data_IF_515088594377
#
_entry.id   IF_515088594377
#
_cell.length_a   1.000
_cell.length_b   1.000
_cell.length_c   1.000
_cell.angle_alpha   90.00
_cell.angle_beta   90.00
_cell.angle_gamma   90.00
#
_symmetry.space_group_name_H-M   'P 1'
#
loop_
_entity.id
_entity.type
_entity.pdbx_description
1 polymer ?
#
# COMPACT_ATOMS: atom_id res chain seq x y z
N UNK A 1 66.63 -13.22 -17.89
CA UNK A 1 65.69 -14.01 -18.04
C UNK A 1 65.14 -14.48 -16.81
N UNK A 2 64.27 -13.75 -16.14
CA UNK A 2 63.44 -13.50 -14.78
C UNK A 2 62.08 -13.31 -15.01
N UNK A 3 61.50 -14.53 -15.27
CA UNK A 3 60.00 -14.56 -15.33
C UNK A 3 59.47 -14.41 -13.69
N UNK A 4 58.22 -13.54 -13.46
CA UNK A 4 57.93 -13.29 -12.44
C UNK A 4 56.33 -13.73 -12.83
N UNK A 5 56.48 -15.18 -11.83
CA UNK A 5 55.91 -15.63 -11.86
C UNK A 5 54.71 -15.04 -10.36
N UNK A 6 53.40 -13.93 -10.87
CA UNK A 6 52.58 -13.40 -9.88
C UNK A 6 51.63 -14.83 -9.33
N UNK A 7 52.07 -15.60 -8.53
CA UNK A 7 51.39 -16.09 -7.73
C UNK A 7 50.11 -15.78 -7.01
N UNK A 8 48.96 -15.51 -7.74
CA UNK A 8 47.57 -15.15 -7.64
C UNK A 8 47.45 -15.90 -6.01
N UNK A 9 46.74 -15.11 -4.57
CA UNK A 9 46.80 -16.02 -3.90
C UNK A 9 44.92 -16.82 -3.98
N UNK A 10 45.15 -18.21 -3.24
CA UNK A 10 43.73 -18.77 -3.37
C UNK A 10 42.91 -18.02 -3.02
N UNK A 11 42.14 -17.46 -1.83
CA UNK A 11 41.62 -16.20 -1.57
C UNK A 11 40.65 -15.24 -2.48
N UNK A 12 41.67 -15.14 -3.49
CA UNK A 12 41.08 -14.30 -5.04
C UNK A 12 40.81 -15.20 -6.19
N UNK A 13 41.02 -16.53 -6.30
CA UNK A 13 41.01 -17.48 -7.02
C UNK A 13 39.49 -17.96 -6.72
N UNK A 14 39.30 -17.89 -5.41
CA UNK A 14 37.64 -18.58 -4.26
C UNK A 14 36.23 -17.38 -4.69
N UNK A 15 36.97 -15.97 -4.55
CA UNK A 15 36.00 -14.87 -4.70
C UNK A 15 35.65 -14.88 -5.99
N UNK A 16 36.66 -14.89 -6.67
CA UNK A 16 36.30 -14.62 -8.07
C UNK A 16 34.84 -15.68 -9.14
N UNK A 17 35.27 -16.79 -8.32
CA UNK A 17 34.97 -18.33 -8.74
C UNK A 17 33.25 -18.09 -8.03
N UNK A 18 33.22 -17.31 -7.18
CA UNK A 18 31.86 -17.20 -6.14
C UNK A 18 31.02 -16.26 -7.23
N UNK A 19 31.41 -15.08 -6.95
CA UNK A 19 31.11 -13.98 -8.05
C UNK A 19 30.26 -14.18 -8.88
N UNK A 20 31.19 -14.70 -10.09
CA UNK A 20 30.94 -15.50 -11.71
C UNK A 20 29.39 -16.23 -11.62
N UNK A 21 30.31 -17.14 -10.44
CA UNK A 21 28.70 -18.01 -10.13
C UNK A 21 27.25 -17.67 -9.72
N UNK A 22 27.47 -16.60 -9.40
CA UNK A 22 26.02 -15.55 -8.83
C UNK A 22 25.63 -14.59 -10.07
N UNK A 23 26.80 -14.41 -10.70
CA UNK A 23 26.22 -13.06 -11.96
C UNK A 23 26.11 -14.58 -13.33
N UNK A 24 26.38 -15.36 -13.44
CA UNK A 24 25.48 -16.93 -13.73
C UNK A 24 24.32 -17.39 -13.13
N UNK A 25 23.85 -17.28 -12.00
CA UNK A 25 22.76 -17.21 -11.87
C UNK A 25 21.70 -16.39 -11.91
N UNK A 26 22.33 -15.28 -11.59
CA UNK A 26 21.13 -13.98 -11.60
C UNK A 26 20.94 -13.96 -13.27
N UNK A 27 22.01 -14.06 -14.04
CA UNK A 27 21.49 -13.95 -15.95
C UNK A 27 20.61 -15.31 -15.99
N UNK A 28 20.23 -16.42 -15.43
CA UNK A 28 19.38 -17.48 -15.79
C UNK A 28 18.25 -17.24 -15.29
N UNK A 29 17.68 -16.68 -14.41
CA UNK A 29 16.78 -16.80 -13.19
C UNK A 29 15.97 -15.27 -13.86
N UNK A 30 14.48 -15.31 -13.22
CA UNK A 30 13.71 -14.24 -13.41
C UNK A 30 14.30 -13.54 -11.75
N UNK A 31 13.56 -11.99 -12.38
CA UNK A 31 14.26 -11.22 -11.40
C UNK A 31 14.45 -11.30 -9.62
N UNK A 32 13.08 -11.70 -9.45
CA UNK A 32 12.75 -12.05 -8.22
C UNK A 32 13.12 -13.41 -7.68
N UNK A 33 13.67 -14.84 -8.39
CA UNK A 33 14.08 -15.89 -7.94
C UNK A 33 15.75 -15.24 -8.05
N UNK A 34 16.70 -14.41 -9.10
CA UNK A 34 17.74 -13.78 -8.45
C UNK A 34 17.93 -13.18 -7.68
N UNK A 35 16.93 -12.15 -7.22
CA UNK A 35 16.90 -11.57 -5.96
C UNK A 35 16.80 -12.42 -4.92
N UNK A 36 16.36 -13.53 -4.46
CA UNK A 36 16.19 -14.04 -3.42
C UNK A 36 17.53 -15.15 -3.33
N UNK A 37 18.35 -15.15 -4.31
CA UNK A 37 19.52 -15.79 -4.13
C UNK A 37 20.92 -15.14 -4.20
N UNK A 38 20.42 -13.50 -4.26
CA UNK A 38 21.30 -12.59 -3.54
C UNK A 38 20.82 -11.86 -2.28
N UNK A 39 19.44 -12.17 -1.66
CA UNK A 39 19.28 -11.23 -0.81
C UNK A 39 20.65 -11.81 0.39
N UNK A 40 20.91 -12.93 0.82
CA UNK A 40 22.01 -13.38 2.01
C UNK A 40 23.17 -12.65 1.65
N UNK A 41 23.06 -12.40 0.75
CA UNK A 41 24.91 -11.74 0.18
C UNK A 41 24.97 -10.00 0.94
N UNK A 42 26.11 -9.58 0.92
CA UNK A 42 26.36 -8.06 1.50
C UNK A 42 25.99 -7.69 -0.11
N UNK A 43 25.55 -5.98 0.16
CA UNK A 43 25.19 -4.99 -0.40
C UNK A 43 26.68 -4.88 -1.77
N UNK A 44 27.36 -4.60 -1.58
CA UNK A 44 29.18 -4.78 -1.78
C UNK A 44 29.09 -6.20 -3.53
N UNK A 45 28.48 -7.42 -2.66
CA UNK A 45 28.76 -8.59 -3.70
C UNK A 45 27.71 -8.53 -4.31
N UNK A 46 26.61 -7.83 -3.92
CA UNK A 46 25.32 -7.79 -5.11
C UNK A 46 25.20 -6.82 -5.95
N UNK A 47 25.99 -5.36 -5.46
CA UNK A 47 26.54 -4.14 -6.40
C UNK A 47 27.14 -4.53 -7.47
N UNK A 48 28.60 -5.49 -6.69
CA UNK A 48 29.02 -6.43 -8.10
C UNK A 48 28.45 -6.84 -8.80
N UNK A 49 27.78 -8.17 -8.79
CA UNK A 49 27.13 -8.65 -9.30
C UNK A 49 26.34 -8.10 -10.24
N UNK A 50 25.23 -7.33 -9.74
CA UNK A 50 24.34 -6.08 -11.04
C UNK A 50 25.41 -5.60 -11.98
N UNK A 51 26.80 -5.07 -11.41
CA UNK A 51 27.32 -4.55 -12.77
C UNK A 51 27.12 -5.47 -13.94
N UNK A 52 27.48 -6.35 -13.61
CA UNK A 52 27.68 -7.68 -14.64
C UNK A 52 26.55 -8.10 -15.53
N UNK A 53 25.43 -7.82 -15.64
CA UNK A 53 24.57 -8.08 -16.14
C UNK A 53 23.98 -6.82 -16.91
N UNK A 54 22.61 -6.61 -17.61
CA UNK A 54 22.41 -5.69 -18.46
C UNK A 54 21.60 -4.87 -17.84
N UNK A 55 21.83 -3.41 -17.70
CA UNK A 55 20.93 -2.54 -16.60
C UNK A 55 19.89 -3.04 -16.47
N UNK A 56 18.78 -2.85 -17.47
CA UNK A 56 17.62 -3.60 -17.37
C UNK A 56 16.92 -4.89 -16.60
N UNK A 57 17.74 -5.45 -16.63
CA UNK A 57 18.13 -6.59 -15.74
C UNK A 57 18.47 -5.94 -14.50
N UNK A 58 19.57 -5.57 -13.93
CA UNK A 58 20.03 -5.53 -12.97
C UNK A 58 18.86 -4.66 -12.31
N UNK A 59 18.68 -3.37 -12.85
CA UNK A 59 17.50 -2.88 -11.93
C UNK A 59 16.23 -3.01 -11.85
N UNK A 60 15.46 -3.96 -12.31
CA UNK A 60 14.87 -5.02 -12.12
C UNK A 60 15.09 -5.80 -10.68
N UNK A 61 16.03 -6.87 -10.44
CA UNK A 61 16.35 -7.14 -9.85
C UNK A 61 16.82 -6.21 -8.03
N UNK A 62 17.35 -5.06 -8.67
CA UNK A 62 17.62 -3.60 -7.33
C UNK A 62 16.17 -3.69 -7.12
N UNK A 63 15.15 -3.26 -7.60
CA UNK A 63 13.62 -3.28 -6.89
C UNK A 63 13.09 -4.39 -6.46
N UNK A 64 13.64 -5.28 -6.46
CA UNK A 64 13.44 -6.72 -5.47
C UNK A 64 13.95 -6.79 -3.78
N UNK A 65 15.27 -6.15 -3.53
CA UNK A 65 15.50 -5.74 -2.37
C UNK A 65 14.97 -4.70 -1.35
N UNK A 66 15.00 -4.73 -0.06
CA UNK A 66 14.19 -3.63 1.04
C UNK A 66 14.43 -2.49 0.43
N UNK A 67 13.84 -1.31 0.71
CA UNK A 67 14.30 -0.18 0.18
C UNK A 67 15.26 0.54 1.23
N UNK A 68 15.62 0.01 2.06
CA UNK A 68 16.83 0.66 2.94
C UNK A 68 18.48 -0.02 2.25
N UNK A 69 18.10 -1.33 2.03
CA UNK A 69 19.57 -2.19 1.26
C UNK A 69 19.70 -1.38 -0.31
N UNK A 70 18.38 -0.90 -1.20
CA UNK A 70 18.70 -0.39 -2.21
C UNK A 70 20.02 1.03 -2.83
N UNK A 71 19.56 1.51 -1.77
CA UNK A 71 20.69 2.67 -1.91
C UNK A 71 22.33 2.21 -1.63
N UNK A 72 21.94 1.36 -0.92
CA UNK A 72 23.55 1.09 -0.60
C UNK A 72 24.37 -0.02 -1.46
N UNK A 73 23.58 -0.88 -2.49
CA UNK A 73 23.55 -1.39 -3.26
C UNK A 73 24.16 -0.66 -4.59
N UNK A 74 23.06 0.59 -4.83
CA UNK A 74 23.62 1.20 -6.15
C UNK A 74 24.71 2.09 -5.91
N UNK A 75 25.17 2.18 -4.87
CA UNK A 75 26.04 2.83 -4.58
C UNK A 75 27.45 2.12 -4.58
N UNK A 76 27.48 0.41 -4.56
CA UNK A 76 28.30 -0.27 -4.77
C UNK A 76 28.35 -0.90 -6.67
N UNK A 77 27.09 -0.56 -7.24
CA UNK A 77 27.01 -0.54 -9.09
C UNK A 77 27.61 0.29 -9.40
N UNK A 78 27.67 1.74 -8.69
CA UNK A 78 27.97 3.21 -9.54
C UNK A 78 27.35 3.39 -10.48
N UNK A 79 27.68 3.84 -11.52
CA UNK A 79 27.28 4.57 -12.98
C UNK A 79 25.91 3.79 -13.40
N UNK A 80 26.57 2.37 -13.67
CA UNK A 80 25.91 1.38 -14.09
C UNK A 80 24.20 1.15 -13.82
N UNK A 81 23.82 1.82 -12.61
CA UNK A 81 22.09 1.87 -12.14
C UNK A 81 21.95 3.20 -11.34
N UNK A 82 23.21 3.82 -11.11
CA UNK A 82 23.46 5.24 -10.55
C UNK A 82 22.37 6.55 -11.46
N UNK A 83 22.38 6.29 -12.34
CA UNK A 83 21.76 7.49 -13.57
C UNK A 83 20.07 7.12 -13.10
N UNK A 84 19.90 5.67 -13.84
CA UNK A 84 18.03 5.28 -14.04
C UNK A 84 17.67 5.35 -12.10
N UNK A 85 18.32 5.01 -11.43
CA UNK A 85 17.89 5.21 -9.99
C UNK A 85 17.59 6.76 -9.48
N UNK A 86 18.87 7.53 -9.74
CA UNK A 86 18.35 9.49 -9.60
C UNK A 86 17.08 9.51 -10.24
N UNK A 87 16.99 9.27 -11.52
CA UNK A 87 16.17 9.68 -12.17
C UNK A 87 14.81 9.03 -11.47
N UNK A 88 14.62 8.22 -11.30
CA UNK A 88 13.16 7.43 -10.56
C UNK A 88 13.13 8.17 -9.41
N UNK A 89 13.97 8.51 -8.65
CA UNK A 89 14.04 9.37 -7.73
C UNK A 89 13.88 10.92 -7.31
N UNK A 90 13.45 11.26 -8.66
CA UNK A 90 12.90 12.65 -8.90
C UNK A 90 11.41 12.25 -8.45
N UNK A 91 10.51 11.64 -8.80
CA UNK A 91 9.06 10.67 -8.49
C UNK A 91 8.77 10.78 -7.16
N UNK A 92 7.46 11.18 -6.80
CA UNK A 92 6.95 10.73 -5.59
C UNK A 92 7.10 8.94 -5.17
N UNK A 93 6.85 8.57 -4.43
CA UNK A 93 6.77 7.30 -3.56
C UNK A 93 5.98 6.40 -4.72
N UNK A 94 4.59 6.80 -4.72
CA UNK A 94 3.29 6.24 -5.31
C UNK A 94 3.37 6.46 -6.44
N UNK A 95 4.55 6.76 -7.33
CA UNK A 95 4.30 7.60 -8.85
C UNK A 95 4.77 6.08 -9.73
N UNK A 96 4.34 6.12 -11.31
CA UNK A 96 4.71 5.34 -11.90
C UNK A 96 5.82 5.80 -12.54
N UNK A 97 6.25 6.91 -12.22
CA UNK A 97 8.07 7.34 -12.27
C UNK A 97 8.99 6.58 -11.34
N UNK A 98 8.42 6.34 -10.12
CA UNK A 98 8.94 5.57 -9.70
C UNK A 98 9.58 4.23 -9.85
N UNK A 99 8.31 3.79 -10.26
CA UNK A 99 8.61 2.03 -10.65
C UNK A 99 8.95 1.96 -12.20
N UNK A 100 9.74 3.38 -12.93
CA UNK A 100 9.88 3.31 -14.10
C UNK A 100 11.10 2.62 -14.72
N UNK A 101 11.66 1.74 -15.19
CA UNK A 101 12.30 1.10 -15.72
C UNK A 101 12.87 1.74 -16.94
N UNK A 102 14.29 2.05 -17.60
CA UNK A 102 14.76 2.31 -18.74
C UNK A 102 14.46 1.39 -20.10
N UNK A 103 13.77 2.16 -21.01
CA UNK A 103 13.31 1.85 -22.42
C UNK A 103 14.91 0.77 -23.21
N UNK A 104 14.72 -0.73 -23.38
CA UNK A 104 15.82 -0.64 -23.70
C UNK A 104 15.59 -1.30 -25.41
N UNK A 105 14.58 -1.37 -25.77
CA UNK A 105 14.83 -1.56 -27.68
C UNK A 105 13.98 -0.25 -27.79
N UNK A 106 14.80 0.46 -28.58
CA UNK A 106 14.24 1.75 -28.90
C UNK A 106 14.86 1.57 -30.12
N UNK A 107 14.02 2.27 -31.31
CA UNK A 107 14.40 2.42 -32.83
C UNK A 107 13.79 3.52 -33.59
N UNK A 108 14.56 3.88 -34.29
CA UNK A 108 14.32 4.58 -35.37
C UNK A 108 13.16 4.29 -36.42
N UNK A 109 12.17 5.36 -37.30
CA UNK A 109 11.52 4.85 -37.84
C UNK A 109 11.26 4.65 -38.89
N UNK A 110 12.75 4.85 -39.73
CA UNK A 110 13.17 4.26 -41.02
C UNK A 110 13.91 3.27 -41.24
N UNK A 111 14.29 2.92 -39.65
CA UNK A 111 15.10 1.16 -39.47
C UNK A 111 14.35 0.02 -40.53
N UNK A 112 14.62 -0.78 -40.72
CA UNK A 112 13.60 -2.08 -41.39
C UNK A 112 13.38 -3.18 -40.51
N UNK A 113 12.57 -4.15 -40.47
CA UNK A 113 12.41 -4.68 -40.12
C UNK A 113 13.17 -5.81 -39.85
N UNK A 114 14.42 -6.41 -41.07
CA UNK A 114 15.65 -7.17 -40.64
C UNK A 114 16.14 -6.88 -40.29
N UNK A 115 16.70 -5.78 -40.14
CA UNK A 115 17.85 -4.55 -39.38
C UNK A 115 17.14 -4.32 -37.83
N UNK A 116 15.92 -4.60 -37.20
CA UNK A 116 15.24 -4.42 -35.85
C UNK A 116 15.10 -5.59 -35.65
N UNK A 117 15.23 -7.00 -36.06
CA UNK A 117 15.30 -8.14 -35.57
C UNK A 117 17.02 -8.61 -35.59
N UNK A 118 17.35 -8.23 -36.28
CA UNK A 118 19.16 -8.30 -36.02
C UNK A 118 20.02 -7.64 -34.69
N UNK A 119 19.04 -6.46 -34.32
CA UNK A 119 19.49 -5.91 -33.48
C UNK A 119 18.87 -6.63 -31.85
N UNK A 120 17.35 -6.67 -32.36
CA UNK A 120 16.67 -7.82 -31.37
C UNK A 120 17.86 -9.21 -30.36
N UNK A 121 18.37 -9.75 -31.91
CA UNK A 121 19.29 -10.77 -31.63
C UNK A 121 20.18 -10.72 -30.74
N UNK A 122 21.19 -9.95 -31.02
CA UNK A 122 22.27 -8.80 -30.07
C UNK A 122 21.62 -8.98 -29.09
N UNK A 123 20.54 -8.59 -28.22
CA UNK A 123 20.19 -7.94 -27.34
C UNK A 123 19.34 -8.75 -26.45
N UNK A 124 18.94 -9.78 -26.86
CA UNK A 124 18.32 -10.75 -26.24
C UNK A 124 19.06 -11.57 -25.51
N UNK A 125 20.18 -11.73 -26.31
CA UNK A 125 21.39 -12.30 -24.79
C UNK A 125 20.72 -12.29 -23.50
N UNK A 126 20.54 -10.85 -23.48
CA UNK A 126 21.00 -10.57 -21.83
C UNK A 126 19.67 -9.89 -21.22
N UNK A 127 18.86 -9.99 -22.10
CA UNK A 127 17.13 -8.74 -22.14
C UNK A 127 16.14 -9.26 -22.33
N UNK A 128 14.85 -9.50 -21.82
CA UNK A 128 13.94 -9.76 -22.54
C UNK A 128 13.18 -9.09 -22.80
N UNK A 129 12.93 -8.85 -24.32
CA UNK A 129 12.50 -7.91 -25.07
C UNK A 129 11.18 -8.09 -25.68
N UNK A 130 9.92 -7.73 -25.34
CA UNK A 130 8.45 -7.63 -25.77
C UNK A 130 7.98 -6.92 -26.83
N UNK A 131 8.41 -5.80 -26.74
CA UNK A 131 7.78 -4.43 -27.79
C UNK A 131 9.31 -4.08 -27.91
N UNK A 132 9.31 -3.48 -29.50
CA UNK A 132 9.69 -2.33 -30.02
C UNK A 132 9.51 -0.91 -29.73
N UNK A 133 10.22 0.29 -29.09
CA UNK A 133 9.60 1.56 -29.26
C UNK A 133 10.31 2.15 -29.99
N UNK A 134 9.18 2.87 -31.46
CA UNK A 134 9.92 3.41 -32.03
C UNK A 134 9.67 4.83 -32.14
N UNK A 135 10.84 6.06 -31.86
CA UNK A 135 11.08 7.46 -31.53
C UNK A 135 11.59 8.42 -32.66
N UNK A 136 11.15 9.31 -32.82
CA UNK A 136 11.73 10.58 -33.71
C UNK A 136 12.82 10.96 -33.25
N UNK A 137 13.44 11.60 -33.91
CA UNK A 137 15.06 12.30 -33.92
C UNK A 137 14.84 13.44 -32.36
N UNK A 138 13.68 13.84 -32.24
CA UNK A 138 13.48 14.36 -30.93
C UNK A 138 13.16 13.74 -29.72
N UNK A 139 12.99 12.50 -29.79
CA UNK A 139 12.67 11.60 -28.69
C UNK A 139 11.10 11.08 -28.48
N UNK A 140 10.41 12.19 -29.20
CA UNK A 140 9.08 11.96 -28.72
C UNK A 140 8.87 10.09 -29.71
N UNK A 141 7.88 9.31 -28.61
CA UNK A 141 7.41 7.79 -28.95
C UNK A 141 5.90 8.28 -29.99
N UNK A 142 6.70 8.17 -31.19
CA UNK A 142 5.34 7.65 -32.67
C UNK A 142 4.62 6.29 -32.56
N UNK A 143 5.84 5.13 -32.14
CA UNK A 143 4.63 4.00 -32.22
C UNK A 143 5.17 2.80 -31.60
N UNK A 144 5.03 1.48 -31.28
CA UNK A 144 5.34 0.43 -30.87
C UNK A 144 5.37 -1.07 -31.83
N UNK A 145 6.47 -1.59 -32.00
CA UNK A 145 6.20 -2.80 -32.48
C UNK A 145 5.94 -3.72 -31.74
N UNK A 146 5.03 -4.95 -31.67
CA UNK A 146 5.15 -6.20 -31.05
C UNK A 146 6.37 -7.22 -31.64
N UNK A 147 6.63 -7.97 -30.63
CA UNK A 147 7.18 -9.19 -31.85
C UNK A 147 7.25 -9.24 -32.60
N UNK A 148 5.36 -10.55 -32.46
CA UNK A 148 4.72 -11.15 -33.30
C UNK A 148 4.49 -10.30 -34.51
N UNK A 149 4.36 -9.06 -34.33
CA UNK A 149 4.40 -8.16 -35.49
C UNK A 149 5.74 -7.86 -36.36
N UNK A 150 6.97 -8.13 -36.11
CA UNK A 150 7.47 -7.89 -36.29
C UNK A 150 8.36 -9.45 -37.38
N UNK A 151 7.59 -10.60 -36.68
CA UNK A 151 7.57 -12.10 -37.61
C UNK A 151 6.31 -11.83 -38.86
N UNK A 152 5.55 -11.36 -38.87
CA UNK A 152 4.56 -11.25 -39.76
C UNK A 152 5.08 -10.09 -40.86
N UNK A 153 5.53 -9.39 -40.87
CA UNK A 153 6.06 -8.42 -41.64
C UNK A 153 7.12 -8.75 -42.77
N UNK A 154 7.38 -7.98 -43.92
CA UNK A 154 8.24 -8.18 -44.57
C UNK A 154 9.28 -7.70 -44.29
N UNK A 155 10.57 -8.62 -44.13
CA UNK A 155 12.14 -8.22 -44.21
C UNK A 155 12.33 -6.68 -44.29
N UNK A 156 11.91 -5.88 -45.25
CA UNK A 156 12.52 -4.88 -45.75
C UNK A 156 10.96 -3.23 -45.68
N UNK A 157 10.44 -3.87 -44.77
CA UNK A 157 9.30 -3.31 -44.14
C UNK A 157 9.86 -2.38 -43.45
N UNK A 158 9.66 -0.86 -43.34
CA UNK A 158 9.98 0.20 -42.22
C UNK A 158 9.19 -0.31 -40.92
N UNK A 159 9.92 0.21 -39.97
CA UNK A 159 8.91 0.14 -38.49
C UNK A 159 8.27 1.05 -38.38
N UNK A 160 8.34 2.18 -38.56
CA UNK A 160 7.17 2.57 -39.10
C UNK A 160 5.99 2.51 -39.99
N UNK A 161 6.28 1.58 -40.86
CA UNK A 161 4.82 0.67 -41.59
C UNK A 161 4.29 -0.22 -40.96
N UNK A 162 4.99 -0.92 -39.65
CA UNK A 162 3.78 -1.90 -38.98
C UNK A 162 3.78 -1.25 -37.55
N UNK A 163 3.97 -0.40 -37.25
CA UNK A 163 4.24 0.21 -35.62
C UNK A 163 2.76 0.31 -35.39
N UNK A 164 1.93 -0.21 -34.31
CA UNK A 164 1.29 0.49 -33.93
C UNK A 164 1.15 2.41 -33.26
N UNK A 165 0.33 2.53 -34.27
CA UNK A 165 0.60 4.87 -34.28
C UNK A 165 -0.25 5.03 -32.41
N UNK A 166 0.77 5.89 -32.23
CA UNK A 166 0.10 6.42 -30.86
C UNK A 166 -0.13 5.74 -29.66
N UNK A 167 0.39 5.05 -29.69
CA UNK A 167 0.70 4.07 -28.35
C UNK A 167 0.04 4.78 -26.99
N UNK A 168 -0.60 3.41 -26.15
CA UNK A 168 -0.72 4.16 -24.90
C UNK A 168 -0.12 4.76 -24.22
N UNK A 169 0.37 5.66 -23.55
CA UNK A 169 1.71 5.52 -22.13
C UNK A 169 0.73 6.22 -21.00
N UNK A 170 1.83 5.39 -20.14
CA UNK A 170 1.40 6.51 -19.00
C UNK A 170 2.29 7.99 -18.51
N UNK A 171 2.15 8.62 -17.72
CA UNK A 171 2.89 9.78 -16.96
C UNK A 171 3.41 9.49 -15.94
N UNK A 172 5.00 9.88 -15.62
CA UNK A 172 5.60 9.92 -14.65
C UNK A 172 4.86 9.95 -13.56
N UNK A 173 4.38 11.56 -13.55
CA UNK A 173 4.16 11.73 -11.69
C UNK A 173 2.33 11.02 -11.75
N UNK A 174 1.97 10.40 -12.87
CA UNK A 174 0.44 9.70 -12.45
C UNK A 174 0.93 8.61 -10.85
N UNK A 175 0.05 8.61 -10.31
CA UNK A 175 -0.45 7.90 -9.07
C UNK A 175 -0.67 6.70 -9.63
N UNK A 176 0.25 5.70 -8.69
CA UNK A 176 0.05 4.13 -9.21
C UNK A 176 -1.24 3.65 -9.42
N UNK A 177 -2.17 3.77 -8.57
CA UNK A 177 -3.34 3.55 -8.05
C UNK A 177 -3.93 4.03 -9.50
N UNK A 178 -4.05 5.11 -9.71
CA UNK A 178 -4.95 5.66 -10.83
C UNK A 178 -4.44 5.15 -12.00
N UNK A 179 -3.16 4.93 -12.49
CA UNK A 179 -2.65 4.01 -13.56
C UNK A 179 -2.93 2.36 -13.73
N UNK A 180 -2.96 1.91 -12.41
CA UNK A 180 -3.60 0.45 -12.58
C UNK A 180 -5.00 0.52 -12.93
N UNK A 181 -5.87 1.45 -12.69
CA UNK A 181 -7.42 1.38 -13.58
C UNK A 181 -7.23 1.63 -14.89
N UNK A 182 -6.25 2.26 -15.40
CA UNK A 182 -6.49 2.74 -17.23
C UNK A 182 -5.65 1.22 -17.46
N UNK A 183 -4.70 0.62 -16.80
CA UNK A 183 -3.99 -0.43 -17.81
C UNK A 183 -4.81 -2.00 -17.23
N UNK A 184 -5.93 -1.82 -16.28
CA UNK A 184 -6.00 -3.03 -16.04
C UNK A 184 -7.00 -3.65 -16.90
N UNK A 185 -7.80 -2.91 -18.16
CA UNK A 185 -8.50 -3.53 -18.83
C UNK A 185 -7.60 -3.43 -20.38
N UNK A 186 -6.33 -3.04 -20.49
CA UNK A 186 -5.37 -3.37 -21.25
C UNK A 186 -4.65 -4.54 -21.68
N UNK A 187 -4.32 -4.87 -20.75
CA UNK A 187 -3.57 -6.08 -20.41
C UNK A 187 -1.98 -6.26 -21.26
N UNK A 188 -1.32 -5.04 -21.35
CA UNK A 188 -0.15 -5.00 -21.94
C UNK A 188 0.65 -5.41 -20.98
N UNK A 189 1.55 -6.34 -20.98
CA UNK A 189 3.13 -6.85 -20.42
C UNK A 189 3.54 -5.51 -19.90
N UNK A 190 3.94 -4.58 -20.63
CA UNK A 190 4.71 -3.33 -20.48
C UNK A 190 4.15 -2.02 -21.41
N UNK A 191 4.13 -0.89 -20.32
CA UNK A 191 3.72 0.10 -21.11
C UNK A 191 4.69 1.49 -20.89
N UNK A 192 4.85 1.78 -22.36
CA UNK A 192 5.88 3.52 -22.25
C UNK A 192 5.23 4.79 -21.47
N UNK A 193 6.46 5.27 -20.66
CA UNK A 193 6.39 6.43 -19.39
C UNK A 193 6.38 7.45 -20.78
N UNK A 194 5.68 8.19 -20.67
CA UNK A 194 5.83 9.81 -21.81
C UNK A 194 5.88 11.16 -20.47
N UNK A 195 6.74 12.02 -20.84
CA UNK A 195 6.30 13.39 -20.26
C UNK A 195 4.87 13.92 -21.48
N UNK A 196 5.08 15.40 -20.59
CA UNK A 196 3.94 16.09 -21.49
C UNK A 196 3.67 16.18 -23.15
N UNK A 197 4.84 16.44 -23.84
CA UNK A 197 5.53 16.26 -24.57
C UNK A 197 5.15 15.02 -25.50
N UNK A 198 4.98 14.40 -24.97
CA UNK A 198 5.36 12.25 -25.80
C UNK A 198 6.88 12.22 -25.47
N UNK A 199 7.84 12.62 -24.86
CA UNK A 199 9.77 12.23 -25.31
C UNK A 199 9.04 10.89 -24.16
N UNK A 200 10.28 9.85 -24.81
CA UNK A 200 9.94 8.48 -24.15
C UNK A 200 10.98 8.25 -22.56
N UNK A 201 10.80 8.11 -21.75
CA UNK A 201 11.38 8.58 -20.70
C UNK A 201 11.94 7.22 -20.62
N UNK A 202 10.94 5.99 -20.29
CA UNK A 202 11.02 4.57 -20.40
C UNK A 202 10.22 3.62 -20.09
N UNK A 203 9.64 3.00 -19.24
CA UNK A 203 8.37 1.77 -19.60
C UNK A 203 8.22 0.98 -18.19
N UNK A 204 7.20 0.85 -17.58
CA UNK A 204 6.89 0.48 -16.51
C UNK A 204 6.30 -1.18 -16.92
N UNK A 205 6.27 -2.63 -15.92
CA UNK A 205 5.72 -3.58 -16.01
C UNK A 205 4.27 -3.48 -15.84
N UNK A 206 3.33 -3.92 -16.46
CA UNK A 206 2.07 -4.10 -16.00
C UNK A 206 1.70 -4.91 -14.49
N UNK A 207 2.93 -5.59 -14.14
CA UNK A 207 2.51 -6.57 -13.24
C UNK A 207 3.30 -6.02 -12.13
N UNK A 208 4.14 -4.86 -12.22
CA UNK A 208 4.92 -4.09 -11.05
C UNK A 208 3.52 -3.32 -10.26
N UNK A 209 2.60 -2.72 -11.26
CA UNK A 209 1.55 -1.78 -11.07
C UNK A 209 0.87 -2.57 -10.04
N UNK A 210 0.10 -3.98 -10.47
CA UNK A 210 -0.59 -4.73 -9.52
C UNK A 210 0.61 -5.04 -8.21
N UNK A 211 1.81 -5.48 -8.27
CA UNK A 211 2.09 -6.01 -7.46
C UNK A 211 2.47 -4.68 -5.96
N UNK A 212 2.35 -3.53 -6.64
CA UNK A 212 2.57 -2.42 -5.69
C UNK A 212 1.10 -1.96 -5.01
N UNK A 213 0.13 -1.95 -6.07
CA UNK A 213 -1.17 -1.91 -5.18
C UNK A 213 -1.76 -3.47 -4.31
N UNK A 214 -1.13 -4.46 -4.59
CA UNK A 214 -1.33 -5.36 -4.14
C UNK A 214 -0.89 -5.52 -2.23
N UNK A 215 0.33 -4.78 -2.26
CA UNK A 215 1.13 -4.27 -1.38
C UNK A 215 0.26 -3.41 -0.20
N UNK A 216 -0.05 -2.00 -1.01
CA UNK A 216 -1.10 -0.67 -0.63
C UNK A 216 -2.07 -1.46 0.22
N UNK A 217 -2.96 -1.98 -0.44
CA UNK A 217 -4.01 -2.77 -0.06
C UNK A 217 -4.07 -4.06 1.42
N UNK A 218 -3.27 -4.62 1.21
CA UNK A 218 -2.24 -4.99 2.34
C UNK A 218 -1.92 -4.58 3.49
N UNK A 219 -1.30 -3.78 2.91
CA UNK A 219 -0.30 -2.52 4.54
C UNK A 219 -1.93 -2.10 5.15
N UNK A 220 -2.73 -1.60 4.02
CA UNK A 220 -4.15 -0.93 4.77
C UNK A 220 -4.53 -1.69 6.11
N UNK A 221 -4.52 -2.71 6.32
CA UNK A 221 -5.25 -3.29 7.29
C UNK A 221 -4.35 -3.28 8.81
N UNK A 222 -3.25 -3.92 8.31
CA UNK A 222 -2.08 -3.02 9.60
C UNK A 222 -2.20 -1.80 10.24
N UNK A 223 -1.73 -0.81 9.47
CA UNK A 223 -2.85 0.48 9.53
C UNK A 223 -3.49 1.16 9.81
N UNK A 224 -4.83 0.18 9.79
CA UNK A 224 -5.98 0.59 10.47
C UNK A 224 -5.64 0.48 11.95
N UNK A 225 -4.67 -0.75 12.70
CA UNK A 225 -4.30 -0.54 14.18
C UNK A 225 -3.36 -0.59 14.58
N UNK A 226 -2.60 0.51 13.91
CA UNK A 226 -1.24 1.36 14.22
C UNK A 226 0.08 0.71 13.64
N UNK A 227 -0.19 -0.45 12.74
CA UNK A 227 0.96 -1.39 12.34
C UNK A 227 1.59 -0.37 11.27
N UNK A 228 2.71 0.27 11.09
CA UNK A 228 3.82 0.29 9.89
C UNK A 228 3.66 -0.57 8.51
N UNK A 229 3.88 0.43 7.59
CA UNK A 229 3.37 -0.81 6.52
C UNK A 229 4.74 -1.87 5.95
N UNK A 230 6.08 -1.11 6.95
CA UNK A 230 7.11 -1.97 6.34
C UNK A 230 7.39 -2.68 7.69
N UNK A 231 6.25 -3.35 8.38
CA UNK A 231 6.47 -3.72 9.40
C UNK A 231 6.12 -5.48 8.78
N UNK A 232 6.90 -5.93 8.98
CA UNK A 232 6.94 -7.59 8.63
C UNK A 232 6.73 -8.96 9.26
N UNK A 233 6.43 -9.87 9.32
CA UNK A 233 5.96 -11.22 9.96
C UNK A 233 7.58 -11.55 10.32
N UNK A 234 8.40 -11.39 9.71
CA UNK A 234 9.92 -11.78 10.36
C UNK A 234 10.59 -10.79 10.71
N UNK A 235 10.29 -9.64 11.00
CA UNK A 235 11.00 -8.12 11.66
C UNK A 235 11.50 -8.18 12.96
N UNK A 236 12.35 -8.03 13.71
CA UNK A 236 13.15 -8.63 14.72
C UNK A 236 12.44 -7.95 16.03
N UNK A 237 11.94 -7.78 17.06
CA UNK A 237 11.15 -7.53 17.60
C UNK A 237 11.78 -5.86 18.68
N UNK A 238 13.10 -5.40 18.37
CA UNK A 238 13.47 -4.49 18.79
C UNK A 238 12.58 -3.16 17.47
N UNK A 239 13.27 -3.45 16.27
CA UNK A 239 12.64 -2.43 15.43
C UNK A 239 10.75 -2.71 15.45
N UNK A 240 10.40 -3.88 15.48
CA UNK A 240 8.95 -3.75 15.92
C UNK A 240 8.32 -2.88 16.95
N UNK A 241 9.41 -3.15 17.98
CA UNK A 241 8.86 -1.99 19.21
C UNK A 241 8.47 -0.52 18.87
N UNK A 242 10.07 -0.45 18.44
CA UNK A 242 10.16 1.23 17.95
C UNK A 242 9.01 1.57 17.26
N UNK A 243 8.91 0.81 15.60
CA UNK A 243 7.59 1.13 14.86
C UNK A 243 5.61 1.36 15.64
N UNK A 244 5.65 0.25 16.12
CA UNK A 244 4.15 0.41 17.28
C UNK A 244 4.32 1.14 18.29
N UNK A 245 5.78 1.57 19.21
CA UNK A 245 5.32 1.92 20.70
C UNK A 245 4.60 3.62 20.38
N UNK A 246 5.44 4.25 19.92
CA UNK A 246 4.90 6.01 19.11
C UNK A 246 3.13 6.03 18.83
N UNK A 247 2.69 4.84 18.61
CA UNK A 247 1.31 4.64 18.07
C UNK A 247 0.33 4.23 19.38
N UNK A 248 0.68 3.39 20.22
CA UNK A 248 0.12 2.72 21.33
C UNK A 248 0.09 3.81 22.19
N UNK A 249 1.36 4.92 22.54
CA UNK A 249 1.46 6.29 23.12
C UNK A 249 -0.02 7.36 22.94
N UNK A 250 -0.31 7.47 21.80
CA UNK A 250 -0.99 8.43 21.01
C UNK A 250 -1.87 7.75 21.60
N UNK A 251 -2.92 6.54 21.41
CA UNK A 251 -3.74 5.74 22.23
C UNK A 251 -4.13 5.77 23.53
N UNK A 252 -3.33 5.50 24.17
CA UNK A 252 -3.08 5.66 25.67
C UNK A 252 -3.34 7.05 25.70
N UNK A 253 -3.22 7.91 25.64
CA UNK A 253 -3.33 9.54 25.99
C UNK A 253 -4.67 10.03 25.29
N UNK A 254 -5.56 9.63 24.22
CA UNK A 254 -6.81 9.64 23.93
C UNK A 254 -7.82 8.58 24.91
N UNK A 255 -7.17 7.14 25.46
CA UNK A 255 -8.37 6.27 26.22
C UNK A 255 -8.18 7.48 27.66
N UNK A 256 -7.11 8.52 27.98
CA UNK A 256 -7.37 8.97 28.84
C UNK A 256 -8.57 9.62 28.76
N UNK A 257 -9.19 10.53 28.07
CA UNK A 257 -10.13 11.33 27.36
C UNK A 257 -11.68 10.82 27.98
N UNK A 258 -11.57 9.29 27.64
CA UNK A 258 -12.51 8.64 27.95
C UNK A 258 -12.96 8.32 29.36
N UNK A 259 -11.34 7.94 30.27
CA UNK A 259 -11.76 7.74 31.57
C UNK A 259 -11.79 9.12 32.01
N UNK A 260 -11.56 10.22 31.25
CA UNK A 260 -11.99 11.45 32.04
C UNK A 260 -13.67 11.45 31.85
N UNK A 261 -13.94 11.49 30.43
CA UNK A 261 -15.75 11.53 30.48
C UNK A 261 -15.94 10.70 31.42
N UNK A 262 -16.03 9.22 31.79
CA UNK A 262 -16.50 8.34 33.06
C UNK A 262 -16.04 8.87 34.21
N UNK A 263 -14.98 9.77 34.63
CA UNK A 263 -15.18 10.13 35.89
C UNK A 263 -15.99 11.48 36.69
N UNK A 264 -16.58 12.44 35.49
CA UNK A 264 -17.19 12.98 35.42
C UNK A 264 -19.09 12.56 36.11
N UNK A 265 -18.82 11.13 35.79
CA UNK A 265 -20.37 10.66 36.79
C UNK A 265 -19.58 9.17 37.65
N UNK A 266 -18.92 9.50 38.67
CA UNK A 266 -18.18 9.26 39.74
C UNK A 266 -19.17 9.07 40.80
N UNK A 267 -20.03 9.65 41.05
CA UNK A 267 -20.95 9.63 42.10
C UNK A 267 -21.87 8.70 41.67
N UNK A 268 -22.77 9.11 39.87
CA UNK A 268 -23.55 8.01 39.32
C UNK A 268 -23.15 6.71 39.44
N UNK A 269 -22.21 6.34 38.88
CA UNK A 269 -21.51 5.01 39.35
C UNK A 269 -21.30 4.42 40.94
N UNK A 270 -21.32 5.33 42.04
CA UNK A 270 -20.94 4.99 43.30
C UNK A 270 -22.02 4.64 44.01
N UNK A 271 -23.69 5.31 43.38
CA UNK A 271 -24.76 4.98 43.20
C UNK A 271 -25.90 3.81 42.74
N UNK A 272 -25.07 3.53 41.60
CA UNK A 272 -25.76 2.64 40.85
C UNK A 272 -24.63 1.78 40.65
N UNK A 273 -23.88 1.33 41.13
CA UNK A 273 -22.58 0.09 40.91
C UNK A 273 -22.65 -0.81 39.88
N UNK A 274 -24.22 -0.90 39.55
CA UNK A 274 -24.57 -1.89 38.92
C UNK A 274 -24.17 -2.25 37.24
N UNK A 275 -23.89 -0.10 37.31
CA UNK A 275 -23.42 0.13 35.73
C UNK A 275 -22.08 0.03 35.10
N UNK A 276 -21.26 -0.36 35.92
CA UNK A 276 -20.38 -0.18 35.79
C UNK A 276 -19.43 -1.95 35.37
N UNK A 277 -20.56 -3.19 35.15
CA UNK A 277 -20.44 -3.93 34.81
C UNK A 277 -20.93 -3.84 32.79
N UNK A 278 -21.61 -2.92 32.66
CA UNK A 278 -21.74 -2.26 31.43
C UNK A 278 -20.73 -1.79 30.53
N UNK A 279 -20.16 -0.78 31.36
CA UNK A 279 -19.33 0.09 30.44
C UNK A 279 -18.39 -0.34 29.33
N UNK A 280 -17.83 -1.84 29.27
CA UNK A 280 -16.81 -2.65 29.08
C UNK A 280 -17.93 -3.28 27.35
N UNK A 281 -18.97 -3.76 27.51
CA UNK A 281 -20.28 -3.71 26.81
C UNK A 281 -20.48 -2.58 25.68
N UNK A 282 -20.97 -1.70 26.06
CA UNK A 282 -20.92 -0.18 25.46
C UNK A 282 -20.26 0.49 24.41
N UNK A 283 -18.92 0.54 25.12
CA UNK A 283 -17.98 0.96 24.62
C UNK A 283 -17.06 -0.28 22.90
N UNK A 284 -17.70 -1.34 23.99
CA UNK A 284 -17.00 -2.60 22.85
C UNK A 284 -17.98 -3.10 21.32
N UNK A 285 -19.27 -2.65 21.48
CA UNK A 285 -20.01 -3.08 20.72
C UNK A 285 -20.09 -1.44 19.75
N UNK A 286 -19.85 -0.53 20.65
CA UNK A 286 -20.15 0.91 19.16
C UNK A 286 -18.81 1.02 18.43
N UNK A 287 -17.39 0.60 19.27
CA UNK A 287 -16.59 0.06 19.19
C UNK A 287 -16.51 -0.59 17.32
N UNK A 288 -17.21 -1.67 17.52
CA UNK A 288 -17.64 -2.54 16.90
C UNK A 288 -18.14 -2.04 15.51
N UNK A 289 -19.55 -1.22 15.71
CA UNK A 289 -19.64 -0.89 14.72
C UNK A 289 -19.12 0.35 14.29
N UNK A 290 -18.89 1.23 14.75
CA UNK A 290 -17.46 2.16 14.02
C UNK A 290 -16.37 1.85 13.32
N UNK A 291 -15.80 0.43 13.77
CA UNK A 291 -14.74 0.14 12.73
C UNK A 291 -15.19 -0.57 11.52
N UNK A 292 -16.87 -1.30 11.35
CA UNK A 292 -17.16 -1.45 10.71
C UNK A 292 -17.33 -0.62 9.29
N UNK A 293 -17.84 0.37 9.88
CA UNK A 293 -18.27 1.53 8.51
C UNK A 293 -17.05 1.99 8.70
N UNK A 294 -15.74 2.20 8.81
CA UNK A 294 -14.77 2.70 8.94
C UNK A 294 -14.20 1.85 7.82
N UNK A 295 -14.09 0.43 7.98
CA UNK A 295 -13.48 -0.49 7.28
C UNK A 295 -13.87 0.12 5.45
N UNK A 296 -15.49 -0.27 5.55
CA UNK A 296 -16.30 0.10 3.97
C UNK A 296 -16.24 1.14 3.57
N UNK A 297 -16.08 2.32 4.46
CA UNK A 297 -15.42 3.66 4.21
C UNK A 297 -13.77 3.96 3.57
N UNK A 298 -12.69 3.18 4.08
CA UNK A 298 -11.49 3.14 3.57
C UNK A 298 -11.77 2.46 2.28
N UNK A 299 -11.99 1.23 2.37
CA UNK A 299 -12.09 0.46 1.13
C UNK A 299 -12.72 1.55 0.15
N UNK A 300 -14.03 2.30 0.22
CA UNK A 300 -14.41 2.95 -0.84
C UNK A 300 -13.51 4.14 -0.72
N UNK A 301 -12.81 4.84 -0.35
CA UNK A 301 -11.70 5.67 -0.78
C UNK A 301 -10.71 4.99 -1.52
N UNK A 302 -9.99 3.82 -1.00
CA UNK A 302 -9.17 3.42 -1.74
C UNK A 302 -9.33 2.60 -3.44
N UNK A 303 -10.89 2.06 -3.56
CA UNK A 303 -11.59 1.95 -4.64
C UNK A 303 -11.95 3.17 -5.51
N UNK A 304 -11.93 4.41 -4.68
CA UNK A 304 -12.15 5.72 -5.63
C UNK A 304 -13.59 5.54 -5.69
N UNK A 305 -14.88 5.36 -4.91
CA UNK A 305 -15.86 5.03 -5.23
C UNK A 305 -16.47 6.55 -4.87
N UNK A 306 -16.01 7.20 -3.88
CA UNK A 306 -16.58 8.29 -3.81
C UNK A 306 -16.54 9.59 -4.31
N UNK A 307 -17.30 9.65 -5.32
CA UNK A 307 -17.39 10.78 -6.40
C UNK A 307 -18.54 11.53 -5.96
N UNK A 308 -18.92 12.79 -6.71
CA UNK A 308 -19.79 13.85 -5.90
C UNK A 308 -20.98 13.36 -5.85
N UNK A 309 -21.89 13.22 -4.81
CA UNK A 309 -22.91 12.84 -4.46
C UNK A 309 -22.98 11.19 -3.43
N UNK A 310 -21.79 10.51 -3.67
CA UNK A 310 -21.93 9.36 -2.66
C UNK A 310 -21.88 8.79 -1.65
N UNK A 311 -21.08 10.40 -1.21
CA UNK A 311 -20.75 10.98 0.12
C UNK A 311 -21.97 10.70 1.02
N UNK A 312 -22.29 12.03 1.03
CA UNK A 312 -23.74 11.61 1.50
C UNK A 312 -24.66 10.36 1.47
N UNK A 313 -24.63 9.65 0.87
CA UNK A 313 -25.25 8.47 0.71
C UNK A 313 -24.69 7.35 1.41
N UNK A 314 -23.54 7.28 1.59
CA UNK A 314 -23.17 6.28 2.51
C UNK A 314 -23.02 7.04 3.77
N UNK A 315 -22.88 8.64 3.93
CA UNK A 315 -23.05 8.56 5.43
C UNK A 315 -24.58 8.17 6.05
N UNK A 316 -26.03 8.48 5.40
CA UNK A 316 -27.23 8.32 5.52
C UNK A 316 -27.16 6.42 5.48
N UNK A 317 -26.70 5.85 4.46
CA UNK A 317 -26.93 4.27 4.72
C UNK A 317 -25.77 3.97 5.93
N UNK A 318 -25.07 4.77 6.68
CA UNK A 318 -24.25 3.98 7.87
C UNK A 318 -24.82 4.68 8.92
N UNK A 319 -25.64 5.63 8.65
CA UNK A 319 -26.26 6.32 9.97
C UNK A 319 -27.36 5.38 10.13
N UNK A 320 -28.18 5.05 9.31
CA UNK A 320 -29.42 4.25 9.15
C UNK A 320 -28.94 2.38 9.85
N UNK A 321 -27.68 1.81 9.17
CA UNK A 321 -27.64 0.50 9.86
C UNK A 321 -26.43 0.78 11.06
N UNK A 322 -26.26 2.05 11.50
CA UNK A 322 -25.70 2.25 13.06
C UNK A 322 -27.24 2.22 14.40
N UNK A 323 -27.83 3.31 13.49
CA UNK A 323 -29.22 3.03 14.29
C UNK A 323 -30.63 1.96 14.30
N UNK A 324 -29.89 0.90 13.15
CA UNK A 324 -31.20 -0.03 13.26
C UNK A 324 -30.00 -1.74 13.85
N UNK A 325 -28.42 -1.56 13.92
CA UNK A 325 -27.77 -3.03 14.51
C UNK A 325 -28.22 -1.93 16.04
N UNK A 326 -27.85 -0.76 16.26
CA UNK A 326 -27.60 -0.87 17.81
C UNK A 326 -28.67 -0.57 18.46
N UNK A 327 -30.50 -0.61 17.95
CA UNK A 327 -31.63 -1.04 18.46
C UNK A 327 -31.54 -2.40 18.73
N UNK A 328 -31.45 -3.21 17.85
CA UNK A 328 -31.29 -5.15 17.43
C UNK A 328 -30.42 -5.21 18.93
N UNK A 329 -29.19 -4.97 19.01
CA UNK A 329 -27.93 -5.45 20.08
C UNK A 329 -28.12 -4.67 21.34
N UNK A 330 -29.25 -3.76 21.12
CA UNK A 330 -29.94 -2.87 22.58
C UNK A 330 -30.60 -3.16 23.38
N UNK A 331 -31.52 -4.41 22.11
CA UNK A 331 -32.14 -5.24 23.20
C UNK A 331 -31.87 -6.04 23.77
N UNK A 332 -30.89 -6.48 23.22
CA UNK A 332 -30.32 -8.07 23.85
C UNK A 332 -29.16 -7.56 25.46
N UNK A 333 -28.69 -6.26 24.93
CA UNK A 333 -28.26 -5.93 26.24
C UNK A 333 -29.15 -5.39 27.23
N UNK A 334 -29.89 -4.56 26.74
CA UNK A 334 -31.01 -3.95 28.05
C UNK A 334 -31.88 -5.38 28.62
N UNK A 335 -32.08 -6.12 28.18
CA UNK A 335 -32.66 -7.82 28.71
C UNK A 335 -31.87 -7.86 29.41
N UNK A 336 -30.48 -7.95 28.96
CA UNK A 336 -29.21 -8.71 29.51
C UNK A 336 -28.80 -7.81 31.25
N UNK A 337 -29.14 -6.32 30.95
CA UNK A 337 -29.29 -5.41 32.29
C UNK A 337 -30.11 -5.70 33.19
N UNK A 338 -31.75 -6.03 32.72
CA UNK A 338 -32.61 -6.19 33.41
C UNK A 338 -32.32 -7.17 34.28
N UNK A 339 -32.46 -8.42 33.68
CA UNK A 339 -31.70 -9.82 34.34
C UNK A 339 -30.57 -9.74 35.33
N UNK A 340 -29.79 -9.22 34.99
CA UNK A 340 -28.69 -8.26 35.94
C UNK A 340 -28.97 -7.80 37.30
N UNK A 341 -29.51 -6.59 36.86
CA UNK A 341 -29.94 -5.90 37.63
C UNK A 341 -31.02 -6.11 38.83
N UNK A 342 -31.86 -7.12 38.39
CA UNK A 342 -32.82 -8.12 39.00
C UNK A 342 -32.21 -8.97 39.94
N UNK A 343 -31.02 -9.86 39.53
CA UNK A 343 -29.79 -10.33 40.33
C UNK A 343 -29.41 -9.45 41.51
N UNK A 344 -28.81 -8.32 40.90
CA UNK A 344 -27.74 -7.56 42.06
C UNK A 344 -29.09 -6.71 43.01
N UNK A 345 -30.76 -7.44 42.96
CA UNK A 345 -31.79 -5.93 43.89
C UNK A 345 -31.65 -5.14 43.82
N UNK A 346 -31.38 -4.24 42.42
CA UNK A 346 -31.30 -2.99 42.29
C UNK A 346 -32.93 -2.57 42.13
N UNK A 347 -33.27 -1.27 42.32
CA UNK A 347 -34.49 -0.74 42.56
C UNK A 347 -35.38 -0.73 41.19
N UNK A 348 -34.72 -0.37 40.15
CA UNK A 348 -35.21 0.30 38.95
C UNK A 348 -34.76 -0.75 37.77
N UNK A 349 -34.74 -1.90 37.82
CA UNK A 349 -34.30 -2.65 36.53
C UNK A 349 -34.84 -2.29 35.36
N UNK A 350 -35.99 -2.21 34.93
CA UNK A 350 -36.57 -2.05 33.93
C UNK A 350 -35.99 -0.43 33.54
N UNK A 351 -35.75 0.40 33.86
CA UNK A 351 -35.54 1.50 33.65
C UNK A 351 -34.02 1.67 33.07
N UNK A 352 -32.91 0.67 34.33
CA UNK A 352 -31.87 0.32 33.94
C UNK A 352 -31.51 -0.29 32.37
N UNK A 353 -32.50 -1.15 32.09
CA UNK A 353 -32.93 -2.24 31.06
C UNK A 353 -32.81 -1.01 29.66
N UNK A 354 -33.60 -0.07 29.58
CA UNK A 354 -34.17 1.05 29.05
C UNK A 354 -32.79 1.98 28.56
N UNK A 355 -31.86 2.54 29.80
CA UNK A 355 -30.90 3.26 29.64
C UNK A 355 -30.08 2.65 28.60
N UNK A 356 -29.57 1.18 29.09
CA UNK A 356 -28.77 0.54 28.16
C UNK A 356 -29.31 0.18 26.79
N UNK A 357 -30.29 0.21 26.69
CA UNK A 357 -30.97 -0.02 24.91
C UNK A 357 -30.75 1.55 24.41
N UNK A 358 -31.19 2.61 24.76
CA UNK A 358 -31.05 3.70 24.36
C UNK A 358 -29.84 4.35 24.02
N UNK A 359 -28.60 3.88 25.09
CA UNK A 359 -27.85 4.37 25.08
C UNK A 359 -26.76 3.75 23.81
N UNK A 360 -27.02 2.19 23.88
CA UNK A 360 -26.54 0.96 22.54
C UNK A 360 -27.30 1.69 21.72
N UNK A 361 -28.06 2.01 21.25
CA UNK A 361 -28.81 2.70 20.19
C UNK A 361 -28.24 3.87 19.49
N UNK A 362 -28.14 4.74 20.75
CA UNK A 362 -27.55 6.41 20.18
C UNK A 362 -26.13 6.15 19.94
N UNK A 363 -25.14 5.40 20.76
CA UNK A 363 -23.94 5.03 20.81
C UNK A 363 -23.45 4.89 19.28
N UNK A 364 -24.10 3.74 18.66
CA UNK A 364 -23.75 2.84 17.66
C UNK A 364 -24.43 3.93 16.20
N UNK A 365 -25.56 4.53 16.63
CA UNK A 365 -26.04 5.60 15.45
C UNK A 365 -24.59 6.79 14.83
N UNK A 366 -24.42 7.40 16.48
CA UNK A 366 -22.72 7.87 15.92
C UNK A 366 -21.81 7.34 15.39
N UNK A 367 -21.71 6.30 15.90
CA UNK A 367 -20.10 5.18 15.56
C UNK A 367 -20.45 5.06 14.19
N UNK A 368 -21.65 4.82 13.61
CA UNK A 368 -21.61 4.40 11.75
C UNK A 368 -21.68 6.29 11.67
N UNK A 369 -22.01 7.01 11.80
CA UNK A 369 -21.69 8.26 11.43
C UNK A 369 -20.37 8.75 11.44
N UNK A 370 -19.49 8.69 12.32
CA UNK A 370 -18.05 8.90 12.90
C UNK A 370 -16.77 8.38 11.95
N UNK A 371 -17.67 6.54 11.69
CA UNK A 371 -16.81 5.85 11.05
C UNK A 371 -16.96 6.24 9.27
N UNK A 372 -17.67 7.34 9.31
CA UNK A 372 -17.71 7.58 7.76
C UNK A 372 -16.87 8.69 7.49
N UNK A 373 -17.19 10.06 8.58
CA UNK A 373 -16.73 11.06 8.50
C UNK A 373 -15.36 11.38 9.13
N UNK A 374 -14.56 10.58 9.78
CA UNK A 374 -13.17 10.74 10.30
C UNK A 374 -12.03 10.15 9.24
N UNK A 375 -12.60 9.21 8.56
CA UNK A 375 -11.42 9.22 7.18
C UNK A 375 -11.56 9.87 6.44
N UNK A 376 -12.71 10.22 5.89
CA UNK A 376 -12.89 11.55 5.00
C UNK A 376 -12.70 13.01 4.97
N UNK A 377 -12.57 13.59 6.79
CA UNK A 377 -11.67 14.40 7.00
C UNK A 377 -10.30 14.52 6.84
N UNK A 378 -9.63 13.08 7.17
CA UNK A 378 -8.37 12.92 7.02
C UNK A 378 -8.12 13.35 6.02
N UNK A 379 -8.81 12.35 5.02
CA UNK A 379 -7.98 12.62 3.46
C UNK A 379 -8.45 13.79 2.80
N UNK A 380 -8.80 14.58 3.59
CA UNK A 380 -9.64 16.45 2.87
C UNK A 380 -8.27 17.28 3.23
N UNK A 381 -7.62 16.89 4.87
CA UNK A 381 -6.33 17.35 5.34
C UNK A 381 -5.07 16.62 4.80
N UNK A 382 -5.26 15.98 3.77
CA UNK A 382 -3.55 15.63 3.49
C UNK A 382 -3.05 14.45 4.42
N UNK A 383 -4.12 13.91 5.25
CA UNK A 383 -3.62 12.68 6.43
C UNK A 383 -3.57 11.68 5.64
N UNK A 384 -3.13 10.40 6.26
CA UNK A 384 -3.22 8.81 5.73
C UNK A 384 -5.04 8.73 6.47
N UNK A 385 -5.81 8.21 5.90
CA UNK A 385 -6.88 7.60 6.40
C UNK A 385 -7.26 6.22 7.23
N UNK A 386 -6.48 5.81 6.20
CA UNK A 386 -6.43 4.17 7.13
C UNK A 386 -5.50 4.51 8.66
N UNK A 387 -4.36 5.01 8.68
CA UNK A 387 -3.26 5.27 10.00
C UNK A 387 -4.40 5.61 11.25
N UNK A 388 -4.49 7.02 10.76
CA UNK A 388 -4.90 8.19 11.83
C UNK A 388 -6.25 7.87 12.52
N UNK A 389 -7.21 7.33 11.21
CA UNK A 389 -9.04 7.06 11.44
C UNK A 389 -8.60 5.78 13.04
N UNK A 390 -8.34 5.14 13.11
CA UNK A 390 -9.22 3.70 14.14
C UNK A 390 -8.50 4.83 15.99
N UNK A 391 -7.42 5.85 15.69
CA UNK A 391 -7.65 6.18 17.03
C UNK A 391 -9.08 7.09 17.31
N UNK A 392 -8.79 7.92 16.29
CA UNK A 392 -9.71 8.97 16.32
C UNK A 392 -11.25 8.68 16.92
N UNK A 393 -11.58 7.39 16.04
CA UNK A 393 -13.23 6.34 15.95
C UNK A 393 -13.10 6.06 16.82
N UNK A 394 -12.35 4.92 17.81
CA UNK A 394 -12.28 4.13 19.31
C UNK A 394 -12.18 5.60 20.12
N UNK A 395 -11.53 6.37 20.06
CA UNK A 395 -12.03 7.81 21.07
C UNK A 395 -13.26 8.25 21.50
N UNK A 396 -13.67 8.60 20.20
CA UNK A 396 -15.49 9.42 19.92
C UNK A 396 -16.13 7.88 20.26
N UNK A 397 -15.86 6.76 20.01
CA UNK A 397 -16.89 6.03 20.53
C UNK A 397 -17.13 5.87 22.03
N UNK A 398 -16.22 5.70 22.44
CA UNK A 398 -15.93 5.33 23.80
C UNK A 398 -16.38 7.06 24.64
N UNK A 399 -16.05 7.99 24.13
CA UNK A 399 -16.68 8.93 25.09
C UNK A 399 -18.04 9.38 24.89
N UNK A 400 -18.35 8.89 23.71
CA UNK A 400 -19.81 9.05 23.34
C UNK A 400 -21.02 7.86 23.87
N UNK A 401 -20.60 6.45 24.03
CA UNK A 401 -21.00 5.36 24.45
C UNK A 401 -21.04 5.29 26.07
N UNK A 402 -19.50 5.39 26.88
CA UNK A 402 -19.46 5.57 27.91
C UNK A 402 -20.63 6.85 29.01
N UNK A 403 -19.98 8.06 28.02
CA UNK A 403 -20.66 9.49 28.45
C UNK A 403 -22.25 9.40 28.18
N UNK A 404 -22.90 9.01 27.45
CA UNK A 404 -24.30 8.75 26.94
C UNK A 404 -25.23 8.00 28.02
N UNK A 405 -24.40 6.81 27.99
CA UNK A 405 -24.67 6.07 28.84
C UNK A 405 -25.65 6.36 30.88
N UNK A 406 -24.09 7.23 30.84
CA UNK A 406 -23.56 7.50 32.26
C UNK A 406 -24.94 8.83 32.70
N UNK A 407 -25.06 9.72 31.32
CA UNK A 407 -25.59 10.23 31.24
C UNK A 407 -26.88 10.43 31.54
N UNK A 408 -27.71 9.07 30.93
CA UNK A 408 -29.04 8.70 30.52
C UNK A 408 -29.74 8.07 32.27
N UNK A 409 -28.47 7.17 32.72
CA UNK A 409 -28.36 6.55 33.67
C UNK A 409 -28.89 7.79 34.85
N UNK A 410 -28.02 8.80 35.00
CA UNK A 410 -28.44 10.30 35.70
C UNK A 410 -29.32 10.98 35.71
N UNK A 411 -30.02 11.17 34.67
CA UNK A 411 -31.47 11.45 34.29
C UNK A 411 -32.41 10.37 34.67
N UNK A 412 -32.45 9.54 34.23
CA UNK A 412 -33.27 8.59 34.30
C UNK A 412 -33.75 7.70 35.29
N UNK A 413 -32.40 7.67 36.40
CA UNK A 413 -32.82 6.90 37.49
C UNK A 413 -32.33 7.52 39.05
N UNK A 414 -31.40 8.60 38.60
CA UNK A 414 -31.15 9.36 39.46
C UNK A 414 -31.96 10.77 40.27
#
# INVERSE_FOLDING_TARGET
MSSSNQSVSPVQGEASSRLQHLVMEAQRRAPLDAAQVLLPESDEIVGEVLKHLHQAQAYRILLRFPNDRRESIVKFAGDHLGDPWADAQQYPEDSVGRLMEPAVSVFAPEITVDRAVEMIREWTHDTLITYGYIIDQQGHLMGVVAMRDLLLAEPQDKLQDVMLLEPFSLRPEEDVGEAMKEVVYRHYPLYPVCDAERHLLGVVQGFMLFEHQHFEISAQYGSMVGVDKEEHAATSWIPALLMRHPWLQINLVTAFVAAFVVSLFEDTIAQLVVLAAFLPVLAGQSGNTGCQALAVTIRGITLNEFKPGVTRHVVIKETLLGLANGAAVGVVAGIAMVLYAMHAEAEQPWVLGMVVFLAMTGACLVSGVTGVLIPLSLKRFGADPAMASSIFLTTATDVVSMGMFLWLANVLVL
#
